data_IF_782392234049
#
_entry.id   IF_782392234049
#
_cell.length_a   1.000
_cell.length_b   1.000
_cell.length_c   1.000
_cell.angle_alpha   90.00
_cell.angle_beta   90.00
_cell.angle_gamma   90.00
#
_symmetry.space_group_name_H-M   'P 1'
#
loop_
_entity.id
_entity.type
_entity.pdbx_description
1 polymer ?
#
# COMPACT_ATOMS: atom_id res chain seq x y z
N UNK A 1 4.04 9.82 -6.57
CA UNK A 1 4.12 8.75 -6.57
C UNK A 1 5.27 7.92 -6.30
N UNK A 2 5.30 7.79 -4.89
CA UNK A 2 7.30 7.28 -4.61
C UNK A 2 7.24 5.97 -4.98
N UNK A 3 6.30 5.11 -5.82
CA UNK A 3 6.68 3.73 -6.11
C UNK A 3 6.32 2.46 -4.77
N UNK A 4 5.89 2.97 -3.84
CA UNK A 4 5.08 2.52 -2.34
C UNK A 4 4.31 1.04 -2.96
N UNK A 5 3.29 1.11 -3.93
CA UNK A 5 2.51 0.01 -4.30
C UNK A 5 3.46 -0.69 -4.88
N UNK A 6 4.55 -0.37 -6.17
CA UNK A 6 4.95 -1.24 -7.13
C UNK A 6 6.57 -2.24 -6.27
N UNK A 7 6.58 -1.29 -5.11
CA UNK A 7 7.66 -2.34 -4.29
C UNK A 7 6.98 -3.23 -3.72
N UNK A 8 5.81 -2.96 -2.98
CA UNK A 8 4.85 -4.05 -2.59
C UNK A 8 4.44 -5.62 -3.22
N UNK A 9 4.21 -4.97 -4.51
CA UNK A 9 4.30 -5.73 -5.35
C UNK A 9 5.38 -7.07 -5.47
N UNK A 10 6.11 -6.09 -6.25
CA UNK A 10 7.12 -7.11 -5.98
C UNK A 10 8.25 -7.44 -5.00
N UNK A 11 8.13 -7.40 -3.61
CA UNK A 11 7.97 -8.47 -2.67
C UNK A 11 6.98 -9.36 -2.47
N UNK A 12 5.86 -9.12 -2.79
CA UNK A 12 4.52 -10.25 -3.31
C UNK A 12 4.72 -11.35 -4.12
N UNK A 13 5.19 -10.42 -5.15
CA UNK A 13 5.26 -11.25 -6.47
C UNK A 13 3.94 -11.37 -7.33
N UNK A 14 2.94 -10.53 -7.18
CA UNK A 14 1.75 -10.48 -7.68
C UNK A 14 1.16 -8.87 -7.90
N UNK A 15 1.15 -9.18 -9.07
CA UNK A 15 0.16 -8.07 -9.46
C UNK A 15 -1.47 -7.71 -9.06
N UNK A 16 -1.29 -6.34 -8.45
CA UNK A 16 -2.23 -6.00 -6.84
C UNK A 16 -2.92 -5.08 -7.57
N UNK A 17 -2.29 -3.78 -7.79
CA UNK A 17 -2.63 -2.44 -7.80
C UNK A 17 -2.90 -2.30 -9.55
N UNK A 18 -4.02 -1.24 -9.67
CA UNK A 18 -4.28 -1.13 -11.39
C UNK A 18 -3.48 0.22 -11.44
N UNK A 19 -2.86 -0.18 -12.71
CA UNK A 19 -1.70 1.04 -13.15
C UNK A 19 -2.27 2.59 -13.62
N UNK A 20 -2.82 2.52 -13.15
CA UNK A 20 -3.75 4.00 -13.44
C UNK A 20 -3.09 5.12 -12.68
N UNK A 21 -2.80 6.12 -13.04
CA UNK A 21 -2.29 7.28 -12.18
C UNK A 21 -3.03 7.81 -11.79
N UNK A 22 -4.58 7.96 -11.76
CA UNK A 22 -5.43 8.35 -11.31
C UNK A 22 -6.58 7.68 -10.08
N UNK A 23 -5.99 6.32 -9.69
CA UNK A 23 -6.27 5.05 -8.91
C UNK A 23 -5.22 5.55 -7.82
N UNK A 24 -4.78 6.27 -6.91
CA UNK A 24 -3.93 6.21 -5.74
C UNK A 24 -4.26 5.42 -4.58
N UNK A 25 -3.99 4.36 -4.13
CA UNK A 25 -4.32 3.48 -2.62
C UNK A 25 -5.26 4.68 -1.90
N UNK A 26 -6.65 4.45 -1.93
CA UNK A 26 -7.28 5.44 -1.12
C UNK A 26 -7.77 4.65 0.29
N UNK A 27 -7.35 3.41 0.45
CA UNK A 27 -7.94 2.72 1.95
C UNK A 27 -6.91 1.84 2.57
N UNK A 28 -6.23 1.40 3.44
CA UNK A 28 -5.22 0.34 3.49
C UNK A 28 -5.38 -1.18 3.11
N UNK A 29 -4.65 -1.36 2.43
CA UNK A 29 -4.46 -2.73 2.07
C UNK A 29 -3.77 -3.59 2.43
N UNK A 30 -4.76 -4.66 3.37
CA UNK A 30 -3.39 -5.96 3.63
C UNK A 30 -3.22 -7.10 2.81
N UNK A 31 -2.45 -7.64 2.05
CA UNK A 31 -1.79 -8.63 1.86
C UNK A 31 -1.63 -9.55 2.87
N UNK A 32 -2.01 -10.56 2.69
CA UNK A 32 -1.52 -11.93 3.16
C UNK A 32 -1.21 -12.93 2.68
N UNK A 33 0.23 -13.36 2.55
CA UNK A 33 0.57 -14.34 1.85
C UNK A 33 0.87 -15.46 3.06
N UNK A 34 0.28 -16.65 2.26
CA UNK A 34 0.16 -18.48 2.48
C UNK A 34 0.74 -19.14 2.07
N UNK A 35 1.51 -19.62 2.66
CA UNK A 35 1.96 -21.45 2.17
C UNK A 35 1.19 -22.49 2.53
N UNK A 36 0.63 -23.11 1.54
CA UNK A 36 -0.19 -24.48 1.72
C UNK A 36 0.58 -25.38 0.91
N UNK A 37 0.52 -26.38 1.50
CA UNK A 37 0.83 -27.45 0.56
C UNK A 37 0.03 -27.70 -0.99
N UNK A 38 0.97 -27.99 -1.72
CA UNK A 38 0.45 -28.35 -2.90
C UNK A 38 -0.80 -29.11 -2.98
N UNK A 39 -0.72 -30.45 -2.66
CA UNK A 39 -1.25 -31.03 -2.44
C UNK A 39 -2.93 -30.95 -1.43
N UNK A 40 -2.92 -29.89 -0.54
CA UNK A 40 -3.90 -29.15 0.29
C UNK A 40 -4.68 -28.29 -1.02
N UNK A 41 -4.12 -27.81 -2.06
CA UNK A 41 -4.70 -26.81 -2.78
C UNK A 41 -5.81 -27.26 -3.90
N UNK A 42 -7.22 -26.72 -3.94
CA UNK A 42 -7.81 -27.06 -5.12
C UNK A 42 -7.47 -27.38 -6.25
N UNK A 43 -7.56 -28.70 -7.41
CA UNK A 43 -7.32 -29.05 -8.21
C UNK A 43 -6.53 -28.02 -9.19
N UNK A 44 -7.71 -26.89 -9.90
CA UNK A 44 -7.83 -25.92 -10.30
C UNK A 44 -6.62 -24.91 -10.25
N UNK A 45 -6.05 -24.35 -8.39
CA UNK A 45 -5.39 -23.67 -7.98
C UNK A 45 -3.66 -24.59 -7.46
N UNK A 46 -3.69 -25.56 -8.13
CA UNK A 46 -2.33 -26.32 -7.37
C UNK A 46 -1.33 -25.75 -8.35
N UNK A 47 -1.11 -24.84 -9.48
CA UNK A 47 -0.42 -24.24 -9.65
C UNK A 47 0.02 -22.63 -9.77
N UNK A 48 -1.23 -21.99 -9.56
CA UNK A 48 -1.57 -20.54 -9.39
C UNK A 48 -1.37 -19.92 -7.93
N UNK A 49 -2.09 -21.18 -7.10
CA UNK A 49 -2.87 -20.55 -6.01
C UNK A 49 -4.33 -20.03 -6.09
N UNK A 50 -4.90 -19.12 -5.35
CA UNK A 50 -5.63 -18.78 -5.19
C UNK A 50 -6.18 -17.94 -3.72
N UNK A 51 -6.90 -16.68 -4.66
CA UNK A 51 -6.96 -15.26 -3.95
C UNK A 51 -8.72 -15.59 -2.67
N UNK A 52 -8.55 -14.81 -1.66
CA UNK A 52 -9.51 -14.55 -0.98
C UNK A 52 -9.71 -12.79 -0.49
N UNK A 53 -10.73 -11.80 -1.11
CA UNK A 53 -11.22 -11.07 -0.69
C UNK A 53 -11.81 -10.59 -0.10
N UNK A 54 -11.49 -9.68 0.90
CA UNK A 54 -12.60 -9.14 1.61
C UNK A 54 -12.89 -7.84 2.07
N UNK A 55 -13.94 -7.00 2.29
CA UNK A 55 -13.55 -5.69 3.01
C UNK A 55 -13.92 -5.70 3.93
N UNK A 56 -13.46 -5.32 4.98
CA UNK A 56 -13.66 -5.04 6.54
C UNK A 56 -14.07 -3.38 6.43
N UNK A 57 -15.53 -3.40 6.69
CA UNK A 57 -15.38 -2.06 7.17
C UNK A 57 -15.29 -0.82 8.36
N UNK A 58 -15.44 -0.27 7.89
CA UNK A 58 -15.48 0.55 9.34
C UNK A 58 -16.55 1.17 10.10
N UNK A 59 -16.90 1.29 10.97
CA UNK A 59 -17.99 1.92 11.63
C UNK A 59 -18.83 2.92 11.22
N UNK A 60 -18.24 3.94 10.12
CA UNK A 60 -18.62 4.68 10.06
C UNK A 60 -18.22 4.53 7.84
N UNK A 61 -18.29 2.93 7.32
CA UNK A 61 -18.63 2.93 5.78
C UNK A 61 -19.58 3.34 5.19
N UNK A 62 -19.32 4.05 3.98
CA UNK A 62 -20.36 4.45 3.04
C UNK A 62 -20.60 3.69 1.92
N UNK A 63 -19.37 2.32 1.86
CA UNK A 63 -19.17 1.27 0.89
C UNK A 63 -20.51 0.12 1.42
N UNK A 64 -20.93 -0.04 0.26
CA UNK A 64 -22.14 -1.13 0.93
C UNK A 64 -21.55 -2.63 1.12
N UNK A 65 -21.77 -3.20 1.94
CA UNK A 65 -21.79 -4.98 2.26
C UNK A 65 -21.58 -5.83 0.97
N UNK A 66 -20.81 -6.13 0.91
CA UNK A 66 -20.32 -7.00 -0.20
C UNK A 66 -19.92 -8.84 0.60
N UNK A 67 -20.91 -9.87 0.21
CA UNK A 67 -20.23 -10.90 0.47
C UNK A 67 -18.93 -11.61 0.20
N UNK A 68 -18.01 -12.00 1.07
CA UNK A 68 -16.55 -12.62 1.15
C UNK A 68 -16.93 -13.08 -0.61
N UNK A 69 -15.52 -12.37 -1.64
CA UNK A 69 -15.18 -13.20 -2.65
C UNK A 69 -14.63 -14.35 -2.14
N UNK A 70 -15.80 -15.29 -3.34
CA UNK A 70 -15.61 -16.69 -3.38
C UNK A 70 -13.88 -16.80 -4.03
N UNK A 71 -13.38 -18.31 -4.03
CA UNK A 71 -11.98 -18.36 -4.46
C UNK A 71 -11.71 -17.87 -5.88
N UNK A 72 -10.59 -17.00 -5.95
CA UNK A 72 -10.69 -16.23 -7.05
C UNK A 72 -9.15 -16.91 -8.09
N UNK A 73 -8.85 -16.59 -8.78
CA UNK A 73 -7.43 -17.08 -9.72
C UNK A 73 -6.93 -15.68 -9.49
N UNK A 74 -5.48 -15.64 -8.97
CA UNK A 74 -4.42 -14.48 -8.76
C UNK A 74 -4.69 -13.28 -10.06
N UNK A 75 -4.94 -13.33 -10.89
CA UNK A 75 -4.84 -12.78 -12.25
C UNK A 75 -6.16 -11.85 -12.28
N UNK A 76 -7.20 -12.16 -11.31
CA UNK A 76 -8.22 -11.28 -11.29
C UNK A 76 -7.79 -10.01 -10.28
N UNK A 77 -7.31 -10.37 -9.35
CA UNK A 77 -7.46 -9.61 -8.17
C UNK A 77 -6.90 -7.89 -8.31
N UNK A 78 -5.86 -7.59 -9.46
CA UNK A 78 -5.81 -6.31 -9.64
C UNK A 78 -7.66 -5.41 -10.50
N UNK A 79 -8.36 -6.59 -10.88
CA UNK A 79 -9.31 -5.84 -11.81
C UNK A 79 -10.24 -5.75 -10.48
N UNK A 80 -10.90 -6.66 -9.70
CA UNK A 80 -11.30 -6.50 -8.36
C UNK A 80 -10.92 -5.44 -7.34
N UNK A 81 -9.51 -5.17 -7.19
CA UNK A 81 -9.08 -4.02 -6.52
C UNK A 81 -9.39 -2.52 -7.63
N UNK A 82 -9.36 -2.83 -8.53
CA UNK A 82 -9.77 -1.53 -9.34
C UNK A 82 -10.96 -1.37 -9.38
N UNK A 83 -12.02 -2.35 -9.19
CA UNK A 83 -13.29 -1.89 -8.82
C UNK A 83 -13.57 -1.55 -7.36
N UNK A 84 -13.26 -1.89 -6.47
CA UNK A 84 -13.20 -1.21 -4.91
C UNK A 84 -12.58 -0.03 -5.02
N UNK A 85 -11.62 0.37 -5.53
CA UNK A 85 -11.15 1.74 -5.35
C UNK A 85 -11.93 2.86 -6.24
N UNK A 86 -12.14 2.70 -7.15
CA UNK A 86 -13.39 3.32 -7.98
C UNK A 86 -14.45 3.43 -7.21
N UNK A 87 -14.66 2.22 -6.74
CA UNK A 87 -16.17 2.60 -5.77
C UNK A 87 -15.94 3.23 -4.67
N UNK A 88 -14.82 3.03 -3.63
CA UNK A 88 -14.15 4.27 -3.00
C UNK A 88 -14.51 5.86 -3.45
N UNK A 89 -13.46 5.64 -5.05
CA UNK A 89 -13.89 6.90 -4.95
C UNK A 89 -15.35 7.57 -5.21
N UNK A 90 -16.02 7.30 -6.19
CA UNK A 90 -17.36 7.60 -6.60
C UNK A 90 -18.53 7.74 -5.06
N UNK A 91 -18.40 7.62 -4.16
CA UNK A 91 -19.42 7.27 -2.68
C UNK A 91 -18.53 8.48 -2.11
N UNK A 92 -17.43 8.75 -2.81
CA UNK A 92 -16.82 10.01 -1.97
C UNK A 92 -16.71 11.38 -2.42
N UNK A 93 -17.34 11.43 -4.29
CA UNK A 93 -17.78 13.04 -4.84
C UNK A 93 -18.71 13.70 -4.15
N UNK A 94 -19.37 13.16 -2.93
CA UNK A 94 -20.17 14.24 -2.47
C UNK A 94 -19.61 15.03 -1.44
N UNK A 95 -18.64 14.29 -0.80
CA UNK A 95 -17.64 14.86 0.52
C UNK A 95 -16.08 14.77 0.15
N UNK A 96 -15.58 15.35 0.48
CA UNK A 96 -14.49 16.18 0.51
C UNK A 96 -13.02 14.83 0.84
N UNK A 97 -13.65 13.76 1.00
CA UNK A 97 -12.93 13.03 1.46
C UNK A 97 -12.36 11.40 0.93
N UNK A 98 -11.51 11.43 -0.02
CA UNK A 98 -11.13 10.68 -0.93
C UNK A 98 -10.27 9.46 -0.34
N UNK A 99 -10.14 9.30 1.05
CA UNK A 99 -9.62 8.09 1.93
C UNK A 99 -10.55 7.57 3.06
N UNK A 100 -10.62 6.69 3.01
CA UNK A 100 -11.69 5.46 3.81
C UNK A 100 -10.40 4.91 5.19
N UNK A 101 -11.12 4.74 6.32
CA UNK A 101 -10.69 3.36 7.49
C UNK A 101 -11.02 1.95 6.97
N UNK A 102 -11.63 1.69 5.82
CA UNK A 102 -12.40 0.62 5.58
C UNK A 102 -10.64 0.13 5.40
N UNK A 103 -10.54 -1.71 5.18
CA UNK A 103 -9.53 -1.91 4.96
C UNK A 103 -9.88 -2.78 3.47
N UNK A 104 -9.05 -3.00 2.68
CA UNK A 104 -9.17 -4.26 1.76
C UNK A 104 -8.01 -5.27 2.34
N UNK A 105 -8.89 -6.61 2.67
CA UNK A 105 -8.16 -7.97 3.43
C UNK A 105 -8.16 -8.73 2.17
N UNK A 106 -6.27 -9.45 1.72
CA UNK A 106 -6.06 -9.88 0.45
C UNK A 106 -5.44 -11.34 1.04
N UNK A 107 -5.81 -12.30 0.57
CA UNK A 107 -5.20 -13.71 1.15
C UNK A 107 -4.67 -14.49 0.19
N UNK A 108 -3.74 -14.31 -0.27
CA UNK A 108 -3.02 -15.58 -1.24
C UNK A 108 -2.86 -17.22 -0.48
N UNK A 109 -3.24 -18.15 -1.08
CA UNK A 109 -2.63 -19.47 -0.54
C UNK A 109 -2.15 -19.54 -1.48
N UNK A 110 -0.67 -20.56 -1.90
CA UNK A 110 -0.08 -20.84 -3.07
C UNK A 110 1.32 -21.75 -2.31
N UNK A 111 1.41 -22.79 -2.94
CA UNK A 111 2.76 -23.66 -2.29
C UNK A 111 4.05 -22.89 -2.95
N UNK A 112 4.14 -21.72 -3.66
CA UNK A 112 5.35 -20.89 -4.03
C UNK A 112 5.37 -19.77 -2.82
N UNK A 113 4.60 -19.51 -1.81
CA UNK A 113 4.61 -18.34 -1.09
C UNK A 113 5.23 -18.45 0.14
N UNK A 114 5.67 -17.63 0.76
CA UNK A 114 6.27 -17.77 2.09
C UNK A 114 4.70 -17.12 3.07
N UNK A 115 4.81 -17.48 4.40
CA UNK A 115 4.03 -16.68 5.48
C UNK A 115 4.32 -15.27 5.90
N UNK A 116 3.94 -14.26 5.31
CA UNK A 116 4.15 -13.08 4.97
C UNK A 116 3.01 -11.94 5.17
N UNK A 117 2.87 -11.14 6.03
CA UNK A 117 1.69 -9.74 6.08
C UNK A 117 2.47 -8.53 5.21
N UNK A 118 1.71 -8.31 4.38
CA UNK A 118 2.09 -6.86 3.82
C UNK A 118 0.82 -6.04 3.96
N UNK A 119 0.99 -4.64 4.13
CA UNK A 119 0.25 -3.34 4.54
C UNK A 119 0.76 -2.28 3.64
N UNK A 120 -0.18 -2.35 2.37
CA UNK A 120 -0.17 -0.96 1.87
C UNK A 120 -1.17 0.33 2.16
N UNK A 121 -0.63 0.98 2.74
CA UNK A 121 -1.38 2.43 3.34
C UNK A 121 -1.65 3.24 2.07
N UNK A 122 -2.75 4.25 2.00
CA UNK A 122 -2.54 5.65 1.29
C UNK A 122 -1.64 6.48 1.08
N UNK A 123 -1.06 6.91 0.31
CA UNK A 123 0.23 7.53 0.21
C UNK A 123 -0.29 8.76 0.73
N UNK A 124 0.73 9.30 1.57
CA UNK A 124 0.88 10.97 2.18
C UNK A 124 1.39 11.74 1.16
N UNK A 125 0.06 12.66 0.75
CA UNK A 125 -0.04 13.40 0.10
C UNK A 125 1.16 15.00 0.95
N UNK A 126 2.07 15.46 0.48
CA UNK A 126 2.64 17.01 0.58
C UNK A 126 2.34 17.72 -0.05
N UNK A 127 0.87 18.53 0.38
CA UNK A 127 0.58 19.60 0.00
C UNK A 127 -1.00 19.42 -0.60
N UNK A 128 -1.88 20.37 -0.16
CA UNK A 128 -2.99 20.54 -0.83
C UNK A 128 -2.92 20.43 -2.53
N UNK A 129 -3.26 19.49 -3.14
CA UNK A 129 -3.91 19.81 -4.47
C UNK A 129 -5.16 20.43 -4.88
N UNK A 130 -5.47 21.40 -5.65
CA UNK A 130 -6.37 22.13 -5.57
C UNK A 130 -7.62 21.61 -5.65
N UNK A 131 -8.14 20.44 -5.43
CA UNK A 131 -9.27 19.70 -5.41
C UNK A 131 -8.90 18.39 -4.27
N UNK A 132 -8.05 18.88 -3.83
CA UNK A 132 -8.11 18.00 -2.12
C UNK A 132 -8.57 18.35 -0.90
N UNK A 133 -9.36 17.79 -0.27
CA UNK A 133 -9.45 18.37 1.19
C UNK A 133 -8.41 18.59 2.13
N UNK A 134 -8.47 19.79 2.77
CA UNK A 134 -7.40 20.51 3.55
C UNK A 134 -7.14 19.37 5.08
N UNK A 135 -8.07 18.34 5.19
CA UNK A 135 -7.53 17.62 5.99
C UNK A 135 -7.09 16.05 5.73
N UNK A 136 -6.78 16.27 4.56
CA UNK A 136 -6.62 14.70 4.01
C UNK A 136 -5.17 13.80 4.22
N UNK A 137 -4.16 15.09 4.21
CA UNK A 137 -2.94 14.85 4.73
C UNK A 137 -3.57 14.11 6.38
N UNK A 138 -4.02 15.02 7.05
CA UNK A 138 -3.69 14.76 8.84
C UNK A 138 -4.85 13.21 8.65
N UNK A 139 -5.93 12.72 7.81
CA UNK A 139 -6.09 11.32 7.73
C UNK A 139 -5.92 10.60 7.63
N UNK A 140 -4.65 10.74 6.18
CA UNK A 140 -3.39 9.63 6.10
C UNK A 140 -2.70 9.31 6.88
N UNK A 141 -2.09 10.24 7.29
CA UNK A 141 -1.62 10.20 8.56
C UNK A 141 -1.77 9.54 10.00
N UNK A 142 -3.33 9.75 10.19
CA UNK A 142 -3.91 9.12 11.28
C UNK A 142 -4.08 7.64 11.05
N UNK A 143 -4.50 7.44 9.79
CA UNK A 143 -4.44 5.76 9.63
C UNK A 143 -2.80 5.50 9.49
N UNK A 144 -1.84 5.69 8.93
CA UNK A 144 -0.68 5.28 8.81
C UNK A 144 -0.22 5.39 10.15
N UNK A 145 -0.18 6.15 11.35
CA UNK A 145 0.16 6.05 12.68
C UNK A 145 -0.84 5.07 13.34
N UNK A 146 -2.19 4.57 12.69
CA UNK A 146 -2.60 3.31 13.52
C UNK A 146 -1.99 2.06 13.06
N UNK A 147 -1.18 2.22 12.42
CA UNK A 147 -0.09 0.63 12.06
C UNK A 147 1.23 0.87 12.49
N UNK A 148 1.40 1.88 13.17
CA UNK A 148 2.94 2.28 13.53
C UNK A 148 2.84 2.53 15.50
N UNK A 149 1.84 2.57 15.39
CA UNK A 149 1.53 2.43 17.42
C UNK A 149 1.94 1.37 18.15
N UNK A 150 3.16 0.78 18.29
CA UNK A 150 3.38 0.01 19.03
C UNK A 150 2.67 -1.15 19.97
N UNK A 151 1.57 -0.08 20.64
CA UNK A 151 0.57 -0.48 21.66
C UNK A 151 -0.11 -1.72 20.82
N UNK A 152 -0.44 -1.44 19.32
CA UNK A 152 -1.56 -2.16 18.68
C UNK A 152 -0.29 -3.11 17.62
N UNK A 153 0.94 -2.55 17.16
CA UNK A 153 1.23 -3.41 16.59
C UNK A 153 2.69 -3.37 16.70
N UNK A 154 3.20 -4.11 17.30
CA UNK A 154 4.41 -4.32 18.28
C UNK A 154 5.82 -5.23 17.15
N UNK A 155 5.31 -5.26 16.50
CA UNK A 155 6.52 -6.20 15.79
C UNK A 155 5.99 -6.25 14.27
N UNK A 156 5.62 -4.29 14.10
CA UNK A 156 5.72 -4.02 12.75
C UNK A 156 7.32 -3.96 12.06
N UNK A 157 7.42 -4.07 10.86
CA UNK A 157 8.52 -3.32 10.26
C UNK A 157 8.40 -2.39 9.42
N UNK A 158 8.52 -1.17 9.39
CA UNK A 158 8.16 -0.43 8.50
C UNK A 158 9.35 -0.55 7.07
N UNK A 159 8.75 -0.62 6.00
CA UNK A 159 9.26 -0.02 4.48
C UNK A 159 9.00 1.31 3.93
N UNK A 160 10.32 2.05 4.13
CA UNK A 160 10.14 3.78 4.03
C UNK A 160 10.50 3.47 2.64
N UNK A 161 9.31 3.93 2.02
CA UNK A 161 10.21 4.12 0.63
C UNK A 161 9.83 5.34 0.14
N UNK A 162 11.07 6.07 -0.65
CA UNK A 162 11.20 7.56 -1.17
C UNK A 162 11.40 7.27 -2.23
N UNK A 163 11.30 8.51 -3.20
CA UNK A 163 11.65 8.40 -4.43
C UNK A 163 13.22 8.99 -4.41
N UNK A 164 14.05 8.53 -5.05
CA UNK A 164 15.23 9.50 -5.95
C UNK A 164 15.50 10.51 -5.99
N UNK A 165 14.18 10.97 -6.74
CA UNK A 165 14.10 11.93 -7.22
C UNK A 165 13.56 13.48 -6.12
N UNK A 166 13.14 12.63 -5.16
CA UNK A 166 13.61 13.62 -3.87
C UNK A 166 14.33 14.65 -3.16
N UNK A 167 14.59 15.78 -3.32
CA UNK A 167 15.89 16.63 -3.08
C UNK A 167 16.72 16.17 -1.75
N UNK A 168 15.75 15.97 -0.96
CA UNK A 168 16.22 15.25 0.60
C UNK A 168 15.47 14.63 0.95
N UNK A 169 15.75 13.25 1.62
CA UNK A 169 15.22 11.91 2.11
C UNK A 169 14.51 12.66 3.37
N UNK A 170 15.37 13.39 4.33
CA UNK A 170 14.81 13.47 5.52
C UNK A 170 13.70 14.32 5.47
N UNK A 171 13.39 15.08 4.25
CA UNK A 171 11.91 15.69 3.96
C UNK A 171 10.78 14.72 3.98
N UNK A 172 11.21 13.69 3.47
CA UNK A 172 10.14 12.91 3.23
C UNK A 172 8.95 12.15 4.33
N UNK A 173 8.17 12.35 3.84
CA UNK A 173 6.97 12.56 4.46
C UNK A 173 6.67 11.25 5.47
N UNK A 174 7.52 9.65 5.11
CA UNK A 174 7.65 8.55 5.60
C UNK A 174 8.97 8.62 6.46
N UNK A 175 9.70 9.01 6.52
CA UNK A 175 10.88 9.51 7.13
C UNK A 175 10.39 10.03 8.87
N UNK A 176 9.09 11.23 8.46
CA UNK A 176 8.57 11.96 9.50
C UNK A 176 7.79 10.69 10.63
N UNK A 177 7.20 10.23 10.23
CA UNK A 177 6.23 9.07 10.38
C UNK A 177 7.45 8.05 11.52
N UNK A 178 8.30 7.51 10.68
CA UNK A 178 9.67 6.05 11.31
C UNK A 178 9.62 7.45 12.63
N UNK A 179 10.13 8.72 12.50
CA UNK A 179 10.39 9.33 13.69
C UNK A 179 9.80 9.41 14.65
N UNK A 180 8.36 9.99 14.22
CA UNK A 180 7.47 10.48 15.11
C UNK A 180 7.21 9.16 16.00
N UNK A 181 7.23 8.11 15.22
CA UNK A 181 6.97 6.71 16.43
C UNK A 181 7.77 5.80 16.47
N UNK A 182 9.13 6.29 16.35
CA UNK A 182 10.10 5.76 17.04
C UNK A 182 10.34 4.68 16.23
N UNK A 183 10.54 4.50 15.51
CA UNK A 183 10.62 2.80 14.50
C UNK A 183 11.66 2.77 13.76
N UNK A 184 12.75 3.66 13.44
CA UNK A 184 14.05 3.79 13.15
C UNK A 184 14.72 2.55 12.92
N UNK A 185 14.77 1.80 13.97
CA UNK A 185 15.07 0.41 14.20
C UNK A 185 14.58 -0.63 13.81
N UNK A 186 13.35 -0.79 13.50
CA UNK A 186 12.59 -1.84 12.73
C UNK A 186 12.25 -0.88 11.10
N UNK A 187 12.69 -0.20 10.75
CA UNK A 187 12.76 0.64 9.34
C UNK A 187 13.64 0.19 8.12
N UNK A 188 13.55 -0.52 7.11
CA UNK A 188 13.99 -0.37 5.95
C UNK A 188 13.47 0.50 4.95
N UNK A 189 14.81 1.54 4.20
CA UNK A 189 14.42 2.46 3.44
C UNK A 189 14.57 1.92 1.94
N UNK A 190 13.84 2.00 1.10
CA UNK A 190 13.87 1.51 -0.54
C UNK A 190 13.43 3.04 -1.20
N UNK A 191 15.18 2.86 -2.00
CA UNK A 191 15.36 4.12 -3.00
C UNK A 191 14.32 3.96 -4.20
N UNK A 192 13.54 4.56 -4.50
CA UNK A 192 13.01 4.07 -5.83
C UNK A 192 13.74 5.20 -6.92
N UNK A 193 12.98 5.15 -8.32
CA UNK A 193 13.02 5.72 -9.48
C UNK A 193 14.28 6.40 -9.44
N UNK A 194 15.61 5.32 -9.33
CA UNK A 194 17.36 5.81 -9.39
C UNK A 194 17.39 5.88 -10.50
N UNK A 195 16.91 5.64 -11.61
CA UNK A 195 17.01 5.55 -13.36
C UNK A 195 16.87 6.93 -13.21
N UNK A 196 15.97 8.00 -12.56
CA UNK A 196 15.32 9.22 -12.92
C UNK A 196 16.61 10.33 -12.33
N UNK A 197 16.93 9.92 -11.14
CA UNK A 197 17.64 11.04 -10.82
C UNK A 197 19.02 10.63 -11.13
N UNK A 198 19.49 9.85 -11.98
CA UNK A 198 21.18 10.31 -12.94
C UNK A 198 20.90 11.69 -14.31
N UNK A 199 20.09 12.04 -13.98
CA UNK A 199 20.06 13.38 -14.99
C UNK A 199 20.98 14.12 -14.59
N UNK A 200 22.06 14.71 -15.59
CA UNK A 200 23.15 15.70 -14.96
C UNK A 200 22.71 16.54 -14.69
N UNK A 201 20.93 17.39 -15.41
CA UNK A 201 20.15 18.55 -15.18
C UNK A 201 19.51 18.66 -13.65
N UNK A 202 19.42 17.25 -13.20
CA UNK A 202 19.04 17.40 -11.66
C UNK A 202 20.00 17.62 -10.37
N UNK A 203 19.54 18.81 -9.66
CA UNK A 203 20.46 18.95 -8.30
C UNK A 203 20.79 17.57 -7.66
N UNK A 204 20.32 16.54 -7.72
CA UNK A 204 19.86 15.46 -6.99
C UNK A 204 21.15 14.45 -7.79
N UNK A 205 22.33 14.19 -7.48
CA UNK A 205 22.97 13.00 -7.26
C UNK A 205 22.40 11.83 -6.15
N UNK A 206 22.24 10.91 -6.78
CA UNK A 206 21.76 9.62 -5.99
C UNK A 206 22.97 9.38 -5.41
N UNK A 207 24.39 9.18 -5.53
CA UNK A 207 25.41 8.87 -5.06
C UNK A 207 25.40 9.86 -3.62
N UNK A 208 25.09 11.43 -3.94
CA UNK A 208 25.77 11.95 -3.02
C UNK A 208 24.05 11.78 -1.69
N UNK A 209 23.00 11.33 -1.90
CA UNK A 209 22.12 11.25 -0.99
C UNK A 209 22.43 10.04 -0.33
N UNK A 210 23.15 9.01 -0.54
CA UNK A 210 24.06 7.52 -0.11
C UNK A 210 25.32 7.65 1.06
N UNK A 211 26.05 9.12 0.69
CA UNK A 211 27.22 9.23 1.39
C UNK A 211 26.91 10.20 2.95
N UNK A 212 25.63 10.74 3.15
CA UNK A 212 24.97 11.89 4.05
C UNK A 212 24.25 10.53 5.18
#
# INVERSE_FOLDING_TARGET
NSGKSSTLERIAMLKIFPSDRRLCTRMPIELRLRHVDKTKLPEQFRETGFVEMNLLRSENSRIPEEPASPYMHPNEVEDKVRQWMETVVSLNNDTVTGVTNDRLLIKLFSSRKLNLDLIDLPGIVAGSIRDEPSDMMDRTRNIAGSYLDDLNNPHTFVIAVVSATETRIRNSQAMELVQRYNKANMTIGVLTMADLAGDPRSDSNPYEILKG
#
